data_IF_741993535646
#
_entry.id   IF_741993535646
#
_cell.length_a   1.000
_cell.length_b   1.000
_cell.length_c   1.000
_cell.angle_alpha   90.00
_cell.angle_beta   90.00
_cell.angle_gamma   90.00
#
_symmetry.space_group_name_H-M   'P 1'
#
loop_
_entity.id
_entity.type
_entity.pdbx_description
1 polymer ?
#
# COMPACT_ATOMS: atom_id res chain seq x y z
N UNK A 1 -16.15 4.19 -6.88
CA UNK A 1 -17.34 3.53 -6.75
C UNK A 1 -18.72 3.76 -7.33
N UNK A 2 -18.93 2.97 -7.68
CA UNK A 2 -20.12 3.22 -8.51
C UNK A 2 -21.64 3.83 -8.51
N UNK A 3 -21.75 2.78 -7.14
CA UNK A 3 -23.01 3.58 -6.80
C UNK A 3 -23.09 4.81 -5.43
N UNK A 4 -21.91 5.70 -5.66
CA UNK A 4 -21.21 7.11 -5.13
C UNK A 4 -22.42 7.75 -5.24
N UNK A 5 -22.89 8.77 -6.13
CA UNK A 5 -23.85 9.21 -6.00
C UNK A 5 -25.26 9.20 -5.99
N UNK A 6 -25.56 7.74 -5.33
CA UNK A 6 -26.80 7.74 -4.42
C UNK A 6 -26.91 8.54 -2.97
N UNK A 7 -25.95 9.22 -3.01
CA UNK A 7 -25.43 9.97 -1.50
C UNK A 7 -26.26 11.73 -2.13
N UNK A 8 -26.71 12.18 -3.13
CA UNK A 8 -27.23 13.26 -3.89
C UNK A 8 -25.68 13.83 -4.65
N UNK A 9 -24.52 13.65 -4.03
CA UNK A 9 -23.41 14.62 -4.96
C UNK A 9 -22.22 13.98 -5.29
N UNK A 10 -22.16 12.91 -6.62
CA UNK A 10 -20.99 12.70 -6.75
C UNK A 10 -19.42 13.11 -6.09
N UNK A 11 -19.47 14.21 -6.33
CA UNK A 11 -18.32 14.73 -5.91
C UNK A 11 -18.18 14.68 -4.61
N UNK A 12 -18.83 14.62 -3.74
CA UNK A 12 -18.37 14.73 -2.16
C UNK A 12 -17.27 13.80 -1.83
N UNK A 13 -16.85 14.56 -0.34
CA UNK A 13 -15.61 14.06 -0.11
C UNK A 13 -16.03 14.20 1.54
N UNK A 14 -16.03 12.72 1.80
CA UNK A 14 -16.62 12.24 3.48
C UNK A 14 -15.13 12.40 4.56
N UNK A 15 -15.11 13.35 5.37
CA UNK A 15 -14.35 13.13 6.42
C UNK A 15 -14.06 12.05 6.96
N UNK A 16 -13.27 10.69 7.07
CA UNK A 16 -13.45 9.92 8.27
C UNK A 16 -12.31 10.18 9.31
N UNK A 17 -12.84 9.35 10.60
CA UNK A 17 -12.11 9.65 11.66
C UNK A 17 -11.14 8.70 11.49
N UNK A 18 -10.05 8.33 11.79
CA UNK A 18 -8.40 7.40 11.74
C UNK A 18 -7.76 7.45 12.82
N UNK A 19 -7.92 6.81 13.59
CA UNK A 19 -6.70 6.32 14.54
C UNK A 19 -5.15 6.63 14.98
N UNK A 20 -4.59 6.94 14.76
CA UNK A 20 -3.30 7.39 14.60
C UNK A 20 -2.24 5.81 15.34
N UNK A 21 -2.18 5.76 16.86
CA UNK A 21 -1.50 4.42 17.26
C UNK A 21 -2.69 3.95 18.08
N UNK A 22 -3.26 2.68 17.85
CA UNK A 22 -4.44 2.03 18.32
C UNK A 22 -3.71 1.27 20.11
N UNK A 23 -2.13 1.71 19.76
CA UNK A 23 -1.78 1.40 21.45
C UNK A 23 -1.45 2.33 22.14
N UNK A 24 -1.56 3.53 21.35
CA UNK A 24 -1.56 4.88 22.22
C UNK A 24 -2.16 5.90 21.96
N UNK A 25 -3.27 6.18 22.70
CA UNK A 25 -4.51 7.05 22.54
C UNK A 25 -3.71 8.39 22.49
N UNK A 26 -2.80 9.06 22.97
CA UNK A 26 -2.22 10.30 23.07
C UNK A 26 -1.93 10.55 21.74
N UNK A 27 -1.68 9.73 20.86
CA UNK A 27 -1.66 9.59 19.39
C UNK A 27 -2.48 10.36 18.74
N UNK A 28 -3.39 10.52 19.24
CA UNK A 28 -5.12 11.45 18.64
C UNK A 28 -5.37 10.38 17.52
N UNK A 29 -5.72 10.89 16.83
CA UNK A 29 -7.06 10.83 15.62
C UNK A 29 -6.65 12.37 14.51
N UNK A 30 -6.92 11.40 13.07
CA UNK A 30 -6.85 12.60 12.07
C UNK A 30 -8.10 12.15 11.41
N UNK A 31 -8.26 13.12 10.23
CA UNK A 31 -9.48 12.66 9.06
C UNK A 31 -8.36 12.44 8.03
N UNK A 32 -9.11 11.46 7.16
CA UNK A 32 -9.22 10.31 6.23
C UNK A 32 -10.01 10.67 4.88
N UNK A 33 -9.87 11.39 3.71
CA UNK A 33 -10.80 11.87 3.44
C UNK A 33 -11.21 10.98 1.72
N UNK A 34 -12.53 10.17 1.83
CA UNK A 34 -13.11 9.03 1.73
C UNK A 34 -13.60 9.99 0.13
N UNK A 35 -14.09 9.63 -1.43
CA UNK A 35 -14.32 9.65 -2.56
C UNK A 35 -14.72 8.52 -2.73
N UNK A 36 -15.21 9.27 -4.41
CA UNK A 36 -16.07 8.08 -5.37
C UNK A 36 -14.80 7.51 -5.66
N UNK A 37 -13.71 8.13 -6.50
CA UNK A 37 -12.61 7.55 -6.60
C UNK A 37 -11.34 7.18 -5.42
N UNK A 38 -10.82 5.99 -5.59
CA UNK A 38 -9.91 5.55 -4.82
C UNK A 38 -8.56 4.68 -5.69
N UNK A 39 -7.66 5.05 -5.01
CA UNK A 39 -6.16 4.08 -5.35
C UNK A 39 -6.18 3.26 -3.60
N UNK A 40 -5.73 1.65 -4.56
CA UNK A 40 -5.87 0.85 -3.91
C UNK A 40 -4.26 0.37 -4.39
N UNK A 41 -3.52 -0.83 -3.73
CA UNK A 41 -2.33 -1.38 -4.34
C UNK A 41 -2.65 -2.24 -5.38
N UNK A 42 -2.36 -2.71 -6.43
CA UNK A 42 -2.41 -3.50 -7.35
C UNK A 42 -2.15 -5.37 -6.82
N UNK A 43 -1.35 -5.18 -6.05
CA UNK A 43 -1.44 -6.59 -5.41
C UNK A 43 -2.62 -6.68 -4.72
N UNK A 44 -3.53 -5.79 -4.50
CA UNK A 44 -5.21 -6.01 -3.49
C UNK A 44 -6.18 -6.74 -4.39
N UNK A 45 -5.61 -6.80 -5.69
CA UNK A 45 -6.70 -7.53 -6.78
C UNK A 45 -6.12 -8.33 -7.16
N UNK A 46 -7.14 -9.70 -7.59
CA UNK A 46 -6.51 -10.75 -8.44
C UNK A 46 -8.14 -11.06 -8.92
N UNK A 47 -8.34 -11.47 -10.32
CA UNK A 47 -9.33 -11.93 -11.03
C UNK A 47 -9.68 -13.04 -10.67
N UNK A 48 -8.66 -14.04 -10.33
CA UNK A 48 -8.58 -15.49 -10.33
C UNK A 48 -8.18 -15.93 -8.97
N UNK A 49 -8.46 -15.50 -7.77
CA UNK A 49 -7.64 -15.78 -6.85
C UNK A 49 -7.54 -17.04 -6.30
N UNK A 50 -6.27 -17.48 -5.81
CA UNK A 50 -6.62 -19.22 -4.88
C UNK A 50 -7.06 -18.57 -3.85
N UNK A 51 -7.86 -19.75 -3.07
CA UNK A 51 -8.02 -20.19 -2.21
C UNK A 51 -7.70 -19.24 -0.76
N UNK A 52 -6.55 -19.37 -0.58
CA UNK A 52 -5.99 -18.20 0.50
C UNK A 52 -5.92 -17.29 0.11
N UNK A 53 -6.39 -16.85 -1.31
CA UNK A 53 -6.06 -14.94 -1.35
C UNK A 53 -7.52 -14.57 -0.67
N UNK A 54 -7.61 -13.56 0.00
CA UNK A 54 -8.42 -12.88 0.97
C UNK A 54 -8.98 -11.61 0.11
N UNK A 55 -7.86 -10.66 -0.40
CA UNK A 55 -8.02 -9.31 -0.81
C UNK A 55 -9.06 -9.62 -1.86
N UNK A 56 -9.58 -8.68 -2.85
CA UNK A 56 -10.48 -8.17 -4.00
C UNK A 56 -10.29 -8.75 -4.52
N UNK A 57 -11.70 -9.17 -5.51
CA UNK A 57 -11.93 -10.00 -6.72
C UNK A 57 -13.10 -9.89 -7.08
N UNK A 58 -13.30 -10.47 -7.97
CA UNK A 58 -14.92 -10.10 -8.51
C UNK A 58 -15.60 -10.56 -7.98
N UNK A 59 -16.61 -9.63 -7.68
CA UNK A 59 -17.96 -10.44 -6.78
C UNK A 59 -17.54 -10.45 -5.18
N UNK A 60 -16.18 -10.28 -4.66
CA UNK A 60 -15.55 -10.25 -3.59
C UNK A 60 -16.27 -9.07 -2.72
N UNK A 61 -16.23 -8.84 -1.40
CA UNK A 61 -16.22 -7.41 -0.66
C UNK A 61 -15.00 -7.71 0.39
N UNK A 62 -14.78 -6.42 0.88
CA UNK A 62 -13.64 -6.70 1.70
C UNK A 62 -14.04 -4.80 2.12
N UNK A 63 -13.07 -5.06 3.32
CA UNK A 63 -13.36 -3.53 4.26
C UNK A 63 -12.09 -2.65 3.59
N UNK A 64 -12.71 -1.73 3.54
CA UNK A 64 -11.10 -0.50 3.39
C UNK A 64 -11.16 0.42 4.83
N UNK A 65 -9.60 0.24 5.18
CA UNK A 65 -8.92 0.67 6.79
C UNK A 65 -10.13 1.80 7.21
N UNK A 66 -11.10 2.27 7.98
CA UNK A 66 -11.46 3.34 8.02
C UNK A 66 -12.51 3.47 7.76
N UNK A 67 -12.74 2.80 6.25
CA UNK A 67 -13.65 3.51 5.50
C UNK A 67 -15.00 2.43 5.46
N UNK A 68 -15.14 1.91 3.96
CA UNK A 68 -16.73 1.05 4.19
C UNK A 68 -16.27 -0.56 3.41
N UNK A 69 -17.44 -0.94 3.54
CA UNK A 69 -17.13 -2.52 2.54
C UNK A 69 -17.31 -2.64 1.39
N UNK A 70 -16.83 -2.28 0.49
CA UNK A 70 -16.77 -2.66 -1.55
C UNK A 70 -16.61 -3.79 -2.10
N UNK A 71 -17.44 -4.08 -2.85
CA UNK A 71 -17.63 -5.24 -3.35
C UNK A 71 -16.96 -5.09 -5.15
N UNK A 72 -16.08 -5.91 -5.93
CA UNK A 72 -15.65 -5.40 -6.96
C UNK A 72 -16.35 -5.74 -8.01
N UNK A 73 -17.33 -5.08 -8.77
CA UNK A 73 -18.16 -5.76 -9.89
C UNK A 73 -17.82 -5.62 -11.39
N UNK A 74 -16.74 -4.92 -11.78
CA UNK A 74 -16.44 -4.86 -13.11
C UNK A 74 -15.02 -4.60 -12.99
N UNK A 75 -14.72 -5.03 -14.19
CA UNK A 75 -12.86 -5.45 -13.99
C UNK A 75 -12.85 -4.42 -15.60
N UNK A 76 -11.89 -3.52 -15.56
CA UNK A 76 -11.97 -2.59 -16.36
C UNK A 76 -10.66 -2.89 -17.28
N UNK A 77 -10.38 -3.02 -18.65
CA UNK A 77 -8.47 -3.78 -19.08
C UNK A 77 -8.37 -2.56 -20.17
N UNK A 78 -7.09 -2.37 -20.75
CA UNK A 78 -7.02 -1.53 -21.76
C UNK A 78 -6.52 -2.71 -22.89
N UNK A 79 -6.89 -2.41 -24.33
CA UNK A 79 -6.25 -2.89 -25.69
C UNK A 79 -5.22 -4.24 -25.21
N UNK A 80 -4.02 -3.67 -24.31
CA UNK A 80 -3.37 -5.12 -23.84
C UNK A 80 -3.51 -6.22 -22.71
N UNK A 81 -4.87 -5.54 -22.38
CA UNK A 81 -5.24 -6.53 -21.11
C UNK A 81 -5.05 -6.34 -19.70
N UNK A 82 -4.37 -5.08 -19.85
CA UNK A 82 -3.59 -4.56 -18.35
C UNK A 82 -5.12 -3.99 -17.50
N UNK A 83 -5.48 -4.21 -16.24
CA UNK A 83 -6.24 -3.56 -15.32
C UNK A 83 -6.12 -2.81 -15.30
N UNK A 84 -6.79 -1.19 -15.81
CA UNK A 84 -6.61 -0.01 -15.69
C UNK A 84 -7.59 0.42 -14.51
N UNK A 85 -9.08 0.04 -14.43
CA UNK A 85 -9.95 0.39 -13.25
C UNK A 85 -10.73 -0.84 -12.51
N UNK A 86 -10.89 -0.31 -11.28
CA UNK A 86 -11.85 -1.55 -10.63
C UNK A 86 -13.19 -1.12 -10.38
N UNK A 87 -14.53 -1.43 -10.94
CA UNK A 87 -15.69 -0.58 -10.62
C UNK A 87 -16.35 -1.34 -9.54
N UNK A 88 -16.09 -0.66 -8.33
CA UNK A 88 -16.92 -1.55 -6.73
C UNK A 88 -18.23 -0.70 -6.57
N UNK A 89 -18.89 -1.11 -6.35
CA UNK A 89 -20.05 -0.70 -5.09
C UNK A 89 -19.33 -0.46 -3.64
N UNK A 90 -20.14 0.40 -3.01
CA UNK A 90 -19.89 0.38 -1.66
C UNK A 90 -21.15 -0.13 -0.65
N UNK A 91 -21.36 0.03 0.56
CA UNK A 91 -22.21 -0.46 1.37
C UNK A 91 -21.98 1.16 2.70
N UNK A 92 -22.92 1.93 1.94
CA UNK A 92 -23.29 2.79 3.39
C UNK A 92 -23.38 2.95 4.92
N UNK A 93 -23.98 2.06 4.96
CA UNK A 93 -24.18 1.48 6.23
C UNK A 93 -23.31 0.60 6.89
N UNK A 94 -22.14 0.41 6.76
CA UNK A 94 -20.91 0.33 6.78
C UNK A 94 -19.73 1.42 7.01
N UNK A 95 -20.03 2.44 7.48
CA UNK A 95 -19.41 3.41 7.82
C UNK A 95 -18.08 3.03 8.80
N UNK A 96 -16.91 3.50 8.47
CA UNK A 96 -15.86 3.65 9.73
C UNK A 96 -15.28 1.91 9.58
N UNK A 97 -16.07 1.10 8.81
CA UNK A 97 -15.52 -0.45 8.51
C UNK A 97 -16.22 -1.36 9.43
N UNK A 98 -17.32 -1.36 10.24
CA UNK A 98 -18.04 -2.25 10.79
C UNK A 98 -19.60 -2.06 10.16
N UNK A 99 -19.84 -3.32 10.49
CA UNK A 99 -21.08 -4.10 9.71
C UNK A 99 -22.54 -4.24 10.62
N UNK A 100 -23.25 -3.33 10.68
CA UNK A 100 -24.28 -3.44 11.52
C UNK A 100 -25.10 -4.77 11.50
N UNK A 101 -24.97 -5.39 10.38
CA UNK A 101 -25.80 -6.75 10.15
C UNK A 101 -24.65 -8.18 10.55
N UNK A 102 -23.78 -7.50 11.06
CA UNK A 102 -22.79 -8.36 11.61
C UNK A 102 -22.14 -9.43 10.99
N UNK A 103 -22.30 -9.11 9.42
CA UNK A 103 -21.34 -9.64 8.48
C UNK A 103 -19.93 -9.51 8.29
N UNK A 104 -19.12 -10.06 8.15
CA UNK A 104 -17.57 -10.37 8.38
C UNK A 104 -16.71 -10.69 7.04
N UNK A 105 -15.73 -9.54 6.44
CA UNK A 105 -15.20 -9.87 5.58
C UNK A 105 -14.08 -10.34 5.75
N UNK A 106 -12.72 -10.81 4.92
CA UNK A 106 -11.73 -11.51 5.16
C UNK A 106 -10.62 -11.12 5.10
N UNK A 107 -10.66 -9.75 4.25
CA UNK A 107 -9.60 -8.55 4.46
C UNK A 107 -9.88 -7.20 4.36
N UNK A 108 -8.97 -6.38 5.10
CA UNK A 108 -9.08 -4.85 5.23
C UNK A 108 -7.66 -4.64 4.38
N UNK A 109 -7.84 -3.50 3.38
CA UNK A 109 -7.28 -2.72 2.66
C UNK A 109 -6.92 -1.36 2.81
N UNK A 110 -5.84 -0.81 3.08
CA UNK A 110 -5.56 0.35 2.56
C UNK A 110 -5.90 0.77 1.37
N UNK A 111 -6.14 2.29 1.61
CA UNK A 111 -6.32 2.98 0.07
C UNK A 111 -6.39 4.45 0.58
N UNK A 112 -6.34 5.69 -0.80
CA UNK A 112 -6.13 6.59 -0.39
C UNK A 112 -7.56 7.31 -1.07
N UNK A 113 -8.38 8.48 -1.17
CA UNK A 113 -8.79 8.96 -2.14
C UNK A 113 -8.27 9.79 -3.22
N UNK A 114 -8.70 9.66 -4.37
CA UNK A 114 -7.84 9.95 -5.73
C UNK A 114 -7.93 11.50 -5.73
N UNK A 115 -8.70 12.09 -5.49
CA UNK A 115 -8.94 13.82 -5.62
C UNK A 115 -7.80 14.26 -4.62
N UNK A 116 -8.18 14.09 -3.57
CA UNK A 116 -6.82 14.26 -2.62
C UNK A 116 -5.97 14.28 -2.45
N UNK A 117 -5.42 12.87 -3.26
CA UNK A 117 -4.12 11.97 -3.03
C UNK A 117 -2.96 12.88 -3.36
N UNK A 118 -1.70 12.89 -2.70
CA UNK A 118 -0.16 13.68 -2.82
C UNK A 118 0.44 12.53 -3.01
N UNK A 119 1.10 12.75 -4.77
CA UNK A 119 2.24 12.03 -4.91
C UNK A 119 3.64 12.40 -4.11
N UNK A 120 4.65 11.09 -4.48
CA UNK A 120 5.30 10.84 -3.75
C UNK A 120 6.55 10.01 -4.49
N UNK A 121 7.64 10.09 -4.34
CA UNK A 121 8.92 8.95 -4.31
C UNK A 121 8.92 8.35 -3.37
N UNK A 122 8.93 7.08 -3.53
CA UNK A 122 8.94 6.26 -2.36
C UNK A 122 10.03 5.11 -2.49
N UNK A 123 11.40 5.19 -1.67
CA UNK A 123 12.34 4.36 -1.89
C UNK A 123 12.52 3.48 -1.04
N UNK A 124 11.85 2.24 -1.44
CA UNK A 124 12.44 0.77 -1.09
C UNK A 124 13.49 0.18 -1.07
N UNK A 125 14.12 0.23 0.36
CA UNK A 125 15.53 0.00 0.92
C UNK A 125 15.33 -1.72 1.08
N UNK A 126 16.36 -2.37 0.43
CA UNK A 126 16.72 -3.76 1.02
C UNK A 126 18.35 -4.06 1.33
N UNK A 127 18.65 -5.13 2.02
CA UNK A 127 20.40 -5.76 2.20
C UNK A 127 21.41 -4.73 1.01
N UNK A 128 22.05 -3.91 1.51
CA UNK A 128 23.04 -3.54 0.54
C UNK A 128 24.24 -4.70 -0.22
N UNK A 129 23.84 -5.78 0.66
CA UNK A 129 24.84 -7.11 -0.01
C UNK A 129 23.87 -8.17 0.02
N UNK A 130 24.07 -9.14 -1.14
CA UNK A 130 23.52 -10.64 -1.16
C UNK A 130 23.89 -11.81 -0.32
N UNK A 131 25.64 -11.20 0.31
CA UNK A 131 26.46 -12.26 1.05
C UNK A 131 26.24 -11.95 2.88
N UNK A 132 26.08 -12.81 3.52
CA UNK A 132 25.98 -12.45 4.79
C UNK A 132 27.53 -11.86 5.01
N UNK A 133 28.79 -12.05 4.72
CA UNK A 133 30.01 -11.64 4.22
C UNK A 133 30.34 -11.19 3.30
N UNK A 134 30.18 -9.46 3.54
CA UNK A 134 30.66 -8.75 2.00
C UNK A 134 31.72 -8.94 1.49
N UNK A 135 32.76 -9.66 2.03
CA UNK A 135 34.26 -9.93 1.69
C UNK A 135 34.74 -11.46 0.93
N UNK A 136 33.49 -11.98 1.16
CA UNK A 136 33.52 -13.59 0.36
C UNK A 136 33.66 -13.51 -0.67
N UNK A 137 34.39 -13.54 -1.52
CA UNK A 137 34.90 -13.77 -3.00
C UNK A 137 35.63 -15.28 -3.18
N UNK A 138 34.75 -15.90 -4.00
CA UNK A 138 35.41 -16.84 -4.72
C UNK A 138 37.01 -16.76 -4.90
N UNK A 139 38.09 -17.46 -4.23
CA UNK A 139 39.48 -17.72 -4.78
C UNK A 139 39.26 -17.01 -6.26
N UNK A 140 39.23 -17.74 -7.25
CA UNK A 140 39.14 -17.95 -8.85
C UNK A 140 38.92 -16.40 -9.39
N UNK A 141 37.19 -16.05 -8.60
CA UNK A 141 37.02 -14.78 -9.36
C UNK A 141 37.51 -13.14 -8.30
N UNK A 142 38.37 -13.71 -7.57
CA UNK A 142 38.92 -12.67 -6.83
C UNK A 142 40.75 -12.60 -7.21
N UNK A 143 41.01 -13.62 -7.84
CA UNK A 143 42.22 -14.00 -8.74
C UNK A 143 41.72 -13.28 -10.20
N UNK A 144 40.98 -12.91 -10.66
CA UNK A 144 40.33 -12.06 -11.82
C UNK A 144 40.01 -10.58 -11.50
N UNK A 145 40.36 -10.66 -10.31
CA UNK A 145 40.13 -9.14 -9.36
C UNK A 145 38.38 -8.54 -8.82
N UNK A 146 37.88 -9.85 -9.27
CA UNK A 146 36.59 -9.49 -8.01
C UNK A 146 36.95 -8.55 -6.68
N UNK A 147 36.61 -8.12 -6.04
CA UNK A 147 35.89 -8.20 -4.75
C UNK A 147 34.85 -7.67 -4.33
N UNK A 148 34.57 -7.26 -2.71
CA UNK A 148 33.08 -7.15 -2.19
C UNK A 148 31.89 -6.61 -3.05
N UNK A 149 32.42 -5.70 -4.30
CA UNK A 149 31.28 -5.37 -4.76
C UNK A 149 31.05 -5.58 -5.90
N UNK A 150 31.14 -7.13 -6.08
CA UNK A 150 30.48 -8.50 -6.65
C UNK A 150 29.50 -9.00 -6.12
N UNK A 151 29.33 -8.87 -4.39
CA UNK A 151 28.26 -9.21 -3.39
C UNK A 151 27.59 -8.45 -3.49
N UNK A 152 27.30 -7.06 -4.45
CA UNK A 152 26.37 -5.76 -4.36
C UNK A 152 24.91 -6.05 -4.47
N UNK A 153 23.85 -6.30 -3.63
CA UNK A 153 22.32 -6.15 -3.93
C UNK A 153 22.07 -5.31 -5.03
N UNK A 154 21.63 -6.00 -6.54
CA UNK A 154 21.05 -4.97 -7.39
C UNK A 154 19.78 -4.11 -6.66
N UNK A 155 19.18 -5.27 -6.43
CA UNK A 155 17.83 -4.70 -5.66
C UNK A 155 18.08 -3.56 -4.21
N UNK A 156 19.11 -3.75 -3.84
CA UNK A 156 19.06 -2.98 -2.76
C UNK A 156 18.57 -1.35 -2.33
N UNK A 157 18.12 -0.82 -3.38
CA UNK A 157 17.07 0.22 -3.66
C UNK A 157 15.83 0.09 -4.92
N UNK A 158 14.92 -0.08 -4.51
CA UNK A 158 13.86 0.19 -5.85
C UNK A 158 13.00 1.39 -5.96
N UNK A 159 13.18 2.46 -6.56
CA UNK A 159 12.93 3.98 -6.67
C UNK A 159 11.06 3.95 -7.13
N UNK A 160 10.37 4.18 -6.40
CA UNK A 160 8.95 4.50 -6.93
C UNK A 160 8.12 5.79 -7.05
N UNK A 161 8.14 6.14 -8.48
CA UNK A 161 7.70 7.41 -8.82
C UNK A 161 6.24 7.30 -8.88
N UNK A 162 5.35 8.30 -8.62
CA UNK A 162 3.99 8.13 -8.39
C UNK A 162 3.31 7.64 -7.77
N UNK A 163 3.81 7.33 -6.44
CA UNK A 163 3.40 6.60 -5.21
C UNK A 163 2.26 7.95 -4.55
N UNK A 164 0.64 7.00 -4.33
CA UNK A 164 -0.20 7.97 -4.03
C UNK A 164 -0.65 7.89 -2.22
N UNK A 165 -0.24 9.18 -1.97
CA UNK A 165 -0.34 9.08 -0.46
C UNK A 165 -1.34 9.69 0.58
N UNK A 166 -1.61 9.94 1.61
CA UNK A 166 -2.89 10.72 2.37
C UNK A 166 -2.66 12.04 2.55
N UNK A 167 -3.43 13.20 2.25
CA UNK A 167 -3.14 14.49 2.32
C UNK A 167 -2.38 15.12 3.55
N UNK A 168 -2.90 14.16 4.53
CA UNK A 168 -2.03 14.43 6.06
C UNK A 168 -0.43 14.11 5.86
N UNK A 169 0.34 13.35 4.54
CA UNK A 169 1.44 13.84 4.81
C UNK A 169 2.49 14.88 3.68
N UNK A 170 1.25 15.80 3.12
CA UNK A 170 1.68 16.54 2.55
C UNK A 170 2.68 17.37 3.28
N UNK A 171 2.28 17.56 4.98
CA UNK A 171 3.53 18.82 5.39
C UNK A 171 3.99 17.72 6.30
N UNK A 172 4.45 16.73 6.25
CA UNK A 172 5.19 16.06 6.85
C UNK A 172 6.83 16.50 6.81
N UNK A 173 7.81 16.41 7.99
CA UNK A 173 8.76 17.16 7.96
C UNK A 173 9.63 16.08 7.68
N UNK A 174 10.90 16.35 7.32
CA UNK A 174 12.02 15.62 6.98
C UNK A 174 12.59 14.86 8.23
N UNK A 175 12.68 13.67 8.51
CA UNK A 175 12.88 12.55 9.40
C UNK A 175 11.76 12.36 10.41
N UNK A 176 10.23 12.95 10.24
CA UNK A 176 9.11 12.24 11.07
C UNK A 176 9.14 11.11 10.69
N UNK A 177 8.73 9.56 10.90
CA UNK A 177 8.28 8.65 11.19
C UNK A 177 6.48 7.80 10.99
N UNK A 178 6.38 7.37 9.74
CA UNK A 178 4.99 6.25 9.94
C UNK A 178 5.00 5.32 9.94
N UNK A 179 3.83 4.36 9.94
CA UNK A 179 3.85 3.22 9.71
C UNK A 179 2.62 3.30 8.32
N UNK A 180 3.29 3.07 7.46
CA UNK A 180 2.25 2.69 6.24
C UNK A 180 1.78 1.79 6.19
N UNK A 181 0.01 1.60 6.38
CA UNK A 181 -0.22 0.83 6.47
C UNK A 181 -0.13 -1.25 5.47
N UNK A 182 0.08 -2.12 6.26
CA UNK A 182 0.47 -3.68 5.08
C UNK A 182 1.51 -3.00 4.46
N UNK A 183 2.05 -2.03 4.31
CA UNK A 183 3.37 -1.78 3.48
C UNK A 183 4.88 -1.87 4.65
N UNK A 184 4.91 -1.21 5.72
CA UNK A 184 6.17 -0.86 6.49
C UNK A 184 6.25 0.76 7.29
N UNK A 185 7.34 0.67 7.65
CA UNK A 185 7.53 1.95 8.45
C UNK A 185 8.40 2.91 7.84
N UNK A 186 7.85 4.09 7.37
CA UNK A 186 9.07 4.67 6.14
C UNK A 186 9.17 6.59 7.38
N UNK A 187 10.08 7.12 6.77
CA UNK A 187 10.30 8.29 7.19
C UNK A 187 10.65 9.30 6.30
N UNK A 188 10.12 10.29 6.15
CA UNK A 188 10.46 11.59 5.36
C UNK A 188 11.89 12.05 5.49
N UNK A 189 12.40 11.66 3.54
CA UNK A 189 13.77 11.72 3.33
C UNK A 189 14.03 13.43 3.73
N UNK A 190 15.78 13.81 3.55
CA UNK A 190 15.85 15.18 3.39
C UNK A 190 15.36 15.31 2.06
N UNK A 191 15.58 15.30 0.91
CA UNK A 191 15.51 15.19 -0.37
C UNK A 191 13.65 15.50 -0.70
N UNK A 192 13.13 15.56 0.54
CA UNK A 192 11.41 16.09 0.33
C UNK A 192 11.09 17.68 0.39
N UNK A 193 10.48 17.61 -0.64
CA UNK A 193 10.34 19.24 -0.97
C UNK A 193 8.73 19.27 -1.08
N UNK A 194 7.76 20.57 -0.72
CA UNK A 194 6.53 20.76 -0.99
C UNK A 194 5.85 20.26 -2.25
N UNK A 195 7.17 20.46 -3.24
CA UNK A 195 6.25 19.73 -4.45
C UNK A 195 6.88 18.37 -5.12
N UNK A 196 7.44 18.19 -4.10
CA UNK A 196 8.21 16.66 -4.39
C UNK A 196 8.20 15.51 -3.09
N UNK A 197 7.15 14.63 -2.67
CA UNK A 197 7.82 14.10 -1.39
C UNK A 197 8.28 12.88 -1.53
N UNK A 198 9.03 13.01 -0.76
CA UNK A 198 9.90 11.59 -0.69
C UNK A 198 10.39 10.71 0.68
N UNK A 199 10.11 9.52 0.52
CA UNK A 199 10.15 8.98 2.14
C UNK A 199 10.42 7.24 1.39
N UNK A 200 11.83 7.16 2.57
CA UNK A 200 12.40 6.19 2.76
C UNK A 200 11.41 4.77 3.32
N UNK A 201 11.60 3.31 2.77
CA UNK A 201 11.07 3.22 3.47
C UNK A 201 12.26 2.04 5.00
N UNK A 202 12.02 2.79 6.16
CA UNK A 202 12.78 2.09 6.62
C UNK A 202 13.11 0.47 7.43
N UNK A 203 11.93 0.26 7.19
CA UNK A 203 11.85 -1.43 7.57
C UNK A 203 10.01 -1.99 7.34
N UNK A 204 10.67 -3.09 6.71
CA UNK A 204 8.86 -3.80 6.51
C UNK A 204 8.51 -4.31 7.56
N UNK A 205 6.97 -4.29 7.54
CA UNK A 205 6.02 -5.34 8.53
C UNK A 205 7.13 -6.44 8.74
N UNK A 206 6.60 -7.37 9.88
CA UNK A 206 6.47 -8.77 9.65
C UNK A 206 5.69 -9.68 8.64
N UNK A 207 6.66 -9.61 7.61
CA UNK A 207 5.63 -10.95 6.30
C UNK A 207 5.60 -12.00 7.00
N UNK A 208 4.50 -12.46 6.96
CA UNK A 208 4.85 -14.31 7.20
C UNK A 208 3.81 -14.55 5.81
N UNK A 209 3.36 -13.80 4.85
CA UNK A 209 2.94 -14.37 3.46
C UNK A 209 3.80 -14.52 2.22
N UNK A 210 5.25 -13.92 3.05
CA UNK A 210 6.12 -13.82 1.59
C UNK A 210 7.07 -15.16 2.00
N UNK A 211 6.66 -15.74 2.84
CA UNK A 211 7.10 -17.47 3.60
C UNK A 211 6.68 -18.39 3.20
N UNK A 212 4.80 -18.09 2.99
CA UNK A 212 4.38 -18.87 2.48
C UNK A 212 4.31 -18.98 1.00
N UNK A 213 4.56 -17.86 0.31
CA UNK A 213 4.76 -18.18 -1.31
C UNK A 213 6.05 -18.82 -1.61
N UNK A 214 7.08 -18.25 -1.08
CA UNK A 214 8.39 -19.21 -0.93
C UNK A 214 8.04 -20.85 -0.87
N UNK A 215 7.12 -21.19 0.24
CA UNK A 215 6.87 -22.28 0.56
C UNK A 215 5.75 -23.24 -0.87
N UNK A 216 5.47 -22.25 -1.60
CA UNK A 216 4.28 -22.64 -2.80
C UNK A 216 4.39 -22.69 -3.90
N UNK A 217 6.43 -22.96 -4.56
CA UNK A 217 5.89 -23.20 -5.40
C UNK A 217 6.42 -25.05 -5.52
N UNK A 218 5.49 -26.05 -6.07
CA UNK A 218 5.62 -27.04 -6.72
C UNK A 218 7.04 -27.23 -7.79
#
# INVERSE_FOLDING_TARGET
ITNWADGGDPDRVEQLEAINNPEDPAAGTRTVPFARELYIERDDFMEDPPRKFFRLAPGREVRLRYGYFITCREVVKDDAGEIVELRCTYDPATRGGDAPDGRKVKATLHWVAAPTAVQAEVRLYETLFNKADPEEVEPEAAAKGADFRSNLNPDSLRVLNGCMLEPSLASATPGQRFQFERLGYFCVDADSRPERRVFNRTATLRDTWAKIRSRGSP
#
